data_IF_141518531683
#
_entry.id   IF_141518531683
#
_cell.length_a   1.000
_cell.length_b   1.000
_cell.length_c   1.000
_cell.angle_alpha   90.00
_cell.angle_beta   90.00
_cell.angle_gamma   90.00
#
_symmetry.space_group_name_H-M   'P 1'
#
loop_
_entity.id
_entity.type
_entity.pdbx_description
1 polymer ?
#
# COMPACT_ATOMS: atom_id res chain seq x y z
N UNK A 1 -4.98 -64.56 -0.60
CA UNK A 1 -5.74 -63.30 -0.20
C UNK A 1 -5.12 -62.33 -0.99
N UNK A 2 -4.90 -61.75 -2.19
CA UNK A 2 -3.39 -60.36 -1.81
C UNK A 2 -4.26 -59.32 -1.69
N UNK A 3 -3.02 -58.59 -0.89
CA UNK A 3 -3.26 -57.44 -0.56
C UNK A 3 -2.70 -56.40 -1.26
N UNK A 4 -3.99 -55.17 -1.74
CA UNK A 4 -3.52 -53.93 -2.54
C UNK A 4 -3.19 -52.96 -1.77
N UNK A 5 -2.45 -52.67 -1.94
CA UNK A 5 -2.05 -51.02 -1.15
C UNK A 5 -2.79 -49.87 -1.95
N UNK A 6 -3.34 -49.28 -1.11
CA UNK A 6 -4.32 -48.18 -1.30
C UNK A 6 -3.46 -47.43 -2.18
N UNK A 7 -3.89 -46.46 -3.29
CA UNK A 7 -3.07 -45.69 -4.31
C UNK A 7 -2.92 -44.59 -3.55
N UNK A 8 -1.86 -43.84 -3.29
CA UNK A 8 -1.74 -43.04 -2.68
C UNK A 8 -1.82 -41.51 -4.12
N UNK A 9 -3.42 -41.23 -3.95
CA UNK A 9 -3.46 -39.84 -4.27
C UNK A 9 -2.79 -38.64 -4.17
N UNK A 10 -1.58 -38.32 -4.84
CA UNK A 10 -1.14 -37.24 -5.46
C UNK A 10 -1.92 -36.02 -5.13
N UNK A 11 -1.55 -35.34 -3.86
CA UNK A 11 -2.21 -33.93 -3.50
C UNK A 11 -1.68 -33.29 -4.55
N UNK A 12 -2.52 -32.37 -5.79
CA UNK A 12 -2.09 -31.97 -6.49
C UNK A 12 -1.22 -30.59 -5.73
N UNK A 13 -0.21 -30.42 -6.31
CA UNK A 13 0.44 -29.01 -6.11
C UNK A 13 0.13 -27.86 -6.30
N UNK A 14 -0.85 -27.40 -5.52
CA UNK A 14 -1.17 -25.96 -6.06
C UNK A 14 0.47 -25.19 -6.44
N UNK A 15 -0.12 -25.14 -7.42
CA UNK A 15 0.63 -23.96 -8.44
C UNK A 15 1.29 -23.01 -7.27
N UNK A 16 2.31 -22.97 -6.76
CA UNK A 16 3.40 -21.92 -6.15
C UNK A 16 2.59 -20.57 -6.40
N UNK A 17 1.58 -19.83 -5.39
CA UNK A 17 1.53 -18.66 -6.08
C UNK A 17 2.94 -18.08 -6.18
N UNK A 18 3.13 -17.56 -7.09
CA UNK A 18 4.45 -16.95 -7.36
C UNK A 18 4.07 -15.45 -7.67
N UNK A 19 3.54 -14.80 -6.22
CA UNK A 19 3.69 -13.43 -5.84
C UNK A 19 4.75 -13.52 -5.62
N UNK A 20 5.12 -13.05 -7.09
CA UNK A 20 6.11 -12.04 -7.24
C UNK A 20 6.31 -11.07 -6.31
N UNK A 21 7.53 -10.59 -5.44
CA UNK A 21 7.80 -9.67 -4.61
C UNK A 21 7.77 -8.60 -5.54
N UNK A 22 6.90 -7.91 -5.84
CA UNK A 22 6.17 -7.06 -6.30
C UNK A 22 7.26 -5.43 -5.89
N UNK A 23 8.43 -5.58 -6.70
CA UNK A 23 9.21 -4.79 -6.67
C UNK A 23 9.10 -3.07 -6.67
N UNK A 24 9.56 -2.85 -5.63
CA UNK A 24 9.53 -1.24 -5.78
C UNK A 24 7.88 -0.79 -5.21
N UNK A 25 7.11 -1.26 -3.95
CA UNK A 25 6.21 -0.61 -3.19
C UNK A 25 6.64 0.52 -2.31
N UNK A 26 7.56 1.28 -2.56
CA UNK A 26 7.61 2.78 -2.18
C UNK A 26 7.15 4.09 -2.79
N UNK A 27 6.40 3.60 -4.00
CA UNK A 27 5.68 3.87 -4.85
C UNK A 27 4.36 5.31 -3.77
N UNK A 28 3.62 5.20 -3.47
CA UNK A 28 2.76 6.05 -3.11
C UNK A 28 2.78 7.23 -2.01
N UNK A 29 3.79 7.88 -2.62
CA UNK A 29 4.28 9.62 -2.14
C UNK A 29 4.42 10.61 -3.37
N UNK A 30 3.30 10.94 -3.70
CA UNK A 30 3.16 11.80 -5.29
C UNK A 30 4.56 11.87 -5.49
N UNK A 31 5.30 12.73 -4.72
CA UNK A 31 6.99 13.46 -4.47
C UNK A 31 7.38 12.22 -5.20
N UNK A 32 7.75 11.37 -4.60
CA UNK A 32 8.34 10.22 -4.91
C UNK A 32 8.04 9.54 -6.42
N UNK A 33 6.64 9.39 -6.96
CA UNK A 33 6.32 9.10 -8.10
C UNK A 33 6.92 10.16 -9.44
N UNK A 34 6.47 11.10 -8.85
CA UNK A 34 7.23 12.28 -10.45
C UNK A 34 8.35 12.06 -9.98
N UNK A 35 9.43 11.75 -9.36
CA UNK A 35 10.62 11.30 -9.44
C UNK A 35 11.73 9.70 -10.06
N UNK A 36 10.24 9.03 -9.78
CA UNK A 36 10.58 7.53 -10.65
C UNK A 36 10.11 8.09 -12.13
N UNK A 37 8.84 8.48 -12.05
CA UNK A 37 8.51 8.86 -13.14
C UNK A 37 9.48 9.68 -14.18
N UNK A 38 10.30 10.64 -13.69
CA UNK A 38 11.41 10.88 -14.22
C UNK A 38 12.67 10.09 -15.13
N UNK A 39 13.23 9.34 -14.08
CA UNK A 39 14.01 8.30 -14.26
C UNK A 39 13.76 7.47 -15.27
N UNK A 40 12.06 6.84 -15.04
CA UNK A 40 11.79 6.05 -15.85
C UNK A 40 11.80 6.62 -17.80
N UNK A 41 11.10 8.18 -17.62
CA UNK A 41 11.83 9.02 -19.24
C UNK A 41 12.75 9.08 -19.17
N UNK A 42 13.52 9.11 -18.94
CA UNK A 42 15.03 9.49 -18.86
C UNK A 42 15.41 8.25 -19.58
N UNK A 43 15.71 6.99 -18.64
CA UNK A 43 16.07 5.36 -19.11
C UNK A 43 15.32 4.85 -20.59
N UNK A 44 13.85 5.32 -20.41
CA UNK A 44 13.23 5.09 -22.31
C UNK A 44 13.64 6.19 -23.27
N UNK A 45 13.81 7.42 -23.25
CA UNK A 45 14.99 8.07 -23.54
C UNK A 45 16.49 7.38 -24.00
N UNK A 46 17.25 7.21 -22.93
CA UNK A 46 18.41 6.76 -23.17
C UNK A 46 18.90 5.36 -24.01
N UNK A 47 17.63 4.20 -24.00
CA UNK A 47 17.45 3.13 -24.68
C UNK A 47 17.49 3.24 -26.24
N UNK A 48 16.53 4.54 -26.68
CA UNK A 48 16.32 4.92 -28.13
C UNK A 48 17.29 5.34 -28.32
N UNK A 49 18.31 6.43 -27.50
CA UNK A 49 19.45 6.87 -28.12
C UNK A 49 20.66 6.68 -27.55
N UNK A 50 21.49 5.58 -27.47
CA UNK A 50 22.68 5.70 -26.53
C UNK A 50 23.76 6.42 -26.81
N UNK A 51 23.73 7.61 -26.77
CA UNK A 51 24.53 8.90 -26.52
C UNK A 51 24.96 9.02 -25.22
N UNK A 52 26.60 9.96 -25.08
CA UNK A 52 27.60 10.25 -24.35
C UNK A 52 26.82 11.34 -23.38
N UNK A 53 25.67 12.15 -24.19
CA UNK A 53 25.30 13.17 -23.54
C UNK A 53 23.77 12.52 -22.92
N UNK A 54 22.89 11.31 -23.42
CA UNK A 54 21.80 10.57 -22.74
C UNK A 54 22.30 9.94 -21.37
N UNK A 55 23.42 9.55 -21.62
CA UNK A 55 23.88 8.74 -20.43
C UNK A 55 24.29 9.85 -19.29
N UNK A 56 24.93 10.49 -19.64
CA UNK A 56 25.32 12.05 -18.52
C UNK A 56 24.00 12.44 -17.61
N UNK A 57 22.81 12.10 -18.76
CA UNK A 57 21.44 13.11 -17.72
C UNK A 57 21.36 12.14 -17.34
N UNK A 58 21.07 10.65 -17.66
CA UNK A 58 20.47 9.80 -16.79
C UNK A 58 21.24 9.84 -15.85
N UNK A 59 22.52 9.85 -15.56
CA UNK A 59 23.17 9.43 -14.51
C UNK A 59 22.81 10.59 -13.16
N UNK A 60 22.77 12.00 -13.86
CA UNK A 60 22.34 13.12 -13.36
C UNK A 60 21.04 13.37 -12.84
N UNK A 61 20.07 12.56 -13.80
CA UNK A 61 18.33 12.68 -13.00
C UNK A 61 18.46 11.72 -11.95
N UNK A 62 19.71 10.35 -11.94
CA UNK A 62 19.45 9.23 -10.87
C UNK A 62 20.07 9.87 -9.61
N UNK A 63 21.64 10.93 -9.93
CA UNK A 63 21.94 11.45 -8.82
C UNK A 63 20.67 12.33 -7.56
N UNK A 64 20.05 13.24 -8.46
CA UNK A 64 19.25 14.14 -8.46
C UNK A 64 18.03 13.56 -7.66
N UNK A 65 17.62 12.28 -7.91
CA UNK A 65 16.24 11.37 -7.62
C UNK A 65 16.93 10.92 -6.41
N UNK A 66 18.31 10.21 -5.85
CA UNK A 66 18.47 9.84 -4.82
C UNK A 66 18.56 10.72 -3.96
N UNK A 67 19.72 12.04 -4.46
CA UNK A 67 19.23 13.23 -3.19
C UNK A 67 17.85 13.44 -2.45
N UNK A 68 16.75 13.12 -3.74
CA UNK A 68 15.35 13.84 -2.81
C UNK A 68 14.39 12.81 -2.43
N UNK A 69 15.33 11.27 -2.65
CA UNK A 69 14.68 10.12 -1.94
C UNK A 69 14.98 9.94 -0.39
N UNK A 70 16.51 10.79 -0.20
CA UNK A 70 16.90 10.76 0.93
C UNK A 70 16.94 12.16 1.87
N UNK A 71 16.65 13.38 1.40
CA UNK A 71 15.89 14.68 1.85
C UNK A 71 14.71 14.02 2.68
N UNK A 72 13.65 13.24 1.75
CA UNK A 72 12.29 12.54 2.18
C UNK A 72 12.33 11.84 3.42
N UNK A 73 13.04 10.86 3.01
CA UNK A 73 13.19 9.82 4.31
C UNK A 73 14.13 10.45 5.55
N UNK A 74 15.01 11.25 5.89
CA UNK A 74 14.95 12.29 6.77
C UNK A 74 14.28 13.09 7.54
N UNK A 75 13.28 14.06 6.48
CA UNK A 75 11.81 14.56 6.53
C UNK A 75 10.68 13.79 7.78
N UNK A 76 11.06 12.55 6.99
CA UNK A 76 9.98 11.39 7.61
C UNK A 76 10.36 11.17 9.08
N UNK A 77 11.57 10.94 9.04
CA UNK A 77 12.40 10.39 10.15
C UNK A 77 11.94 11.37 11.60
N UNK A 78 12.52 12.49 11.05
CA UNK A 78 12.34 13.94 12.24
C UNK A 78 11.02 14.22 12.51
N UNK A 79 9.82 13.70 11.80
CA UNK A 79 8.27 13.50 11.93
C UNK A 79 8.30 12.47 12.63
N UNK A 80 8.82 11.78 12.68
CA UNK A 80 8.20 10.30 13.61
C UNK A 80 8.89 10.55 14.87
N UNK A 81 10.56 11.25 15.11
CA UNK A 81 10.97 11.47 16.28
C UNK A 81 10.07 12.09 17.02
N UNK A 82 9.72 13.48 16.16
CA UNK A 82 8.59 14.76 16.68
C UNK A 82 7.61 14.16 17.44
N UNK A 83 7.41 12.37 17.22
CA UNK A 83 5.57 12.41 17.60
C UNK A 83 5.72 11.06 18.63
N UNK A 84 6.67 10.52 18.86
CA UNK A 84 7.28 9.87 19.81
C UNK A 84 7.25 10.60 21.13
N UNK A 85 6.13 9.89 21.72
CA UNK A 85 5.82 9.77 23.08
C UNK A 85 6.16 8.62 24.09
N UNK A 86 6.20 8.92 25.47
CA UNK A 86 6.35 7.56 26.70
C UNK A 86 5.52 6.67 26.32
N UNK A 87 4.30 6.82 25.87
CA UNK A 87 3.58 5.76 25.56
C UNK A 87 3.49 5.27 24.06
N UNK A 88 4.30 5.55 23.27
CA UNK A 88 4.32 4.75 22.32
C UNK A 88 4.94 3.41 22.22
N UNK A 89 4.08 2.67 21.73
CA UNK A 89 4.36 1.00 21.61
C UNK A 89 5.89 0.55 20.34
N UNK A 90 6.46 -0.32 20.83
CA UNK A 90 7.29 -0.48 20.50
C UNK A 90 7.37 -1.31 19.03
N UNK A 91 6.23 -1.87 18.90
CA UNK A 91 5.61 -2.35 17.82
C UNK A 91 4.81 -1.41 16.71
N UNK A 92 4.83 -0.20 17.12
CA UNK A 92 4.20 0.57 16.05
C UNK A 92 5.26 1.73 15.96
N UNK A 93 6.75 2.13 16.55
CA UNK A 93 7.37 2.32 16.35
C UNK A 93 8.59 2.16 15.02
N UNK A 94 8.04 0.50 15.43
CA UNK A 94 9.23 -0.33 14.44
C UNK A 94 8.41 -0.43 13.19
N UNK A 95 6.84 -0.33 12.82
CA UNK A 95 5.89 -0.06 11.56
C UNK A 95 6.47 0.87 10.98
N UNK A 96 6.04 2.27 11.64
CA UNK A 96 6.37 2.81 10.79
C UNK A 96 8.30 3.77 10.69
N UNK A 97 9.07 3.01 10.94
CA UNK A 97 10.37 2.67 11.01
C UNK A 97 10.06 1.62 10.08
N UNK A 98 9.55 1.07 9.86
CA UNK A 98 9.56 -0.52 8.16
C UNK A 98 8.67 0.58 7.26
N UNK A 99 8.00 2.06 7.36
CA UNK A 99 7.21 2.33 6.13
C UNK A 99 8.05 3.52 6.03
N UNK A 100 8.96 4.44 6.58
CA UNK A 100 10.19 5.33 6.42
C UNK A 100 11.24 4.64 5.27
N UNK A 101 11.72 3.77 6.04
CA UNK A 101 12.48 2.76 4.95
C UNK A 101 12.05 2.21 3.68
N UNK A 102 10.95 2.11 3.35
CA UNK A 102 10.10 1.48 2.46
C UNK A 102 9.24 0.10 2.09
N UNK A 103 10.01 -0.64 3.45
CA UNK A 103 10.18 -1.96 3.86
C UNK A 103 8.51 -2.65 3.96
N UNK A 104 7.28 -1.44 4.32
CA UNK A 104 6.13 -1.43 4.35
C UNK A 104 5.17 -0.87 3.77
N UNK A 105 4.31 -1.03 3.19
CA UNK A 105 3.53 0.07 2.67
C UNK A 105 2.41 0.64 4.14
N UNK A 106 2.27 1.71 4.20
CA UNK A 106 1.48 2.73 5.34
C UNK A 106 -0.10 1.93 5.05
N UNK A 107 -1.06 1.56 5.70
CA UNK A 107 -2.41 1.22 5.43
C UNK A 107 -2.71 2.12 5.17
N UNK A 108 -3.36 2.32 4.24
CA UNK A 108 -4.45 3.17 3.27
C UNK A 108 -5.62 2.77 3.76
N UNK A 109 -5.93 3.54 4.34
CA UNK A 109 -7.84 3.56 4.85
C UNK A 109 -8.81 2.76 3.42
N UNK A 110 -9.60 2.03 3.52
CA UNK A 110 -10.46 1.64 2.07
C UNK A 110 -11.24 2.98 1.98
N UNK A 111 -11.37 4.03 2.16
CA UNK A 111 -12.31 4.96 1.90
C UNK A 111 -11.35 6.41 2.28
N UNK A 112 -11.73 7.42 0.89
CA UNK A 112 -10.68 8.39 1.30
C UNK A 112 -11.23 9.82 2.53
N UNK A 113 -12.17 9.03 2.92
CA UNK A 113 -12.62 10.02 3.98
C UNK A 113 -13.86 9.60 4.85
N UNK A 114 -13.09 8.34 5.70
CA UNK A 114 -13.39 7.26 6.32
C UNK A 114 -14.36 7.93 7.77
N UNK A 115 -13.71 9.15 8.14
CA UNK A 115 -15.03 9.93 8.91
C UNK A 115 -16.02 10.83 8.63
N UNK A 116 -16.48 10.78 7.47
CA UNK A 116 -17.58 11.43 6.72
C UNK A 116 -18.77 10.23 6.46
N UNK A 117 -18.19 8.89 5.69
CA UNK A 117 -18.73 7.83 6.04
C UNK A 117 -19.07 7.52 7.13
N UNK A 118 -18.47 7.40 8.22
CA UNK A 118 -19.05 6.78 9.42
C UNK A 118 -20.04 8.02 9.73
N UNK A 119 -20.32 9.46 9.69
CA UNK A 119 -20.70 10.33 10.19
C UNK A 119 -22.18 9.96 9.38
N UNK A 120 -21.78 9.71 7.98
CA UNK A 120 -23.44 9.33 7.45
C UNK A 120 -23.82 8.54 7.57
N UNK A 121 -23.73 7.21 7.97
CA UNK A 121 -23.73 6.23 8.30
C UNK A 121 -24.63 6.00 9.67
N UNK A 122 -23.69 7.30 10.65
CA UNK A 122 -24.73 7.34 12.16
C UNK A 122 -25.76 7.96 12.03
N UNK A 123 -25.69 9.43 11.00
CA UNK A 123 -26.76 10.37 10.77
C UNK A 123 -27.83 9.45 10.67
N UNK A 124 -27.71 8.28 9.35
CA UNK A 124 -28.64 7.33 8.30
C UNK A 124 -29.14 6.57 9.60
N UNK A 125 -28.45 6.09 10.41
CA UNK A 125 -28.86 5.22 11.46
C UNK A 125 -29.73 5.90 12.49
N UNK A 126 -29.76 7.55 12.90
CA UNK A 126 -30.47 7.65 13.78
C UNK A 126 -31.93 8.58 13.29
N UNK A 127 -31.64 8.82 11.98
CA UNK A 127 -32.95 8.84 11.51
C UNK A 127 -33.78 8.21 11.16
N UNK A 128 -33.44 6.89 11.00
CA UNK A 128 -34.27 5.70 10.65
C UNK A 128 -34.56 5.20 12.40
N UNK A 129 -34.00 5.26 13.15
CA UNK A 129 -34.41 5.21 14.57
C UNK A 129 -35.44 5.94 15.08
N UNK A 130 -35.25 8.00 14.73
CA UNK A 130 -36.01 8.34 15.13
C UNK A 130 -37.18 8.61 14.64
N UNK A 131 -37.56 7.86 12.95
CA UNK A 131 -38.61 8.31 12.73
C UNK A 131 -39.59 7.11 12.89
N UNK A 132 -39.39 5.84 13.79
CA UNK A 132 -40.09 5.07 14.07
C UNK A 132 -40.94 4.00 12.66
N UNK A 133 -40.09 4.19 11.83
CA UNK A 133 -40.28 3.30 10.62
C UNK A 133 -39.43 1.64 10.95
N UNK A 134 -40.15 1.51 12.15
CA UNK A 134 -39.96 0.39 11.81
C UNK A 134 -40.29 -1.03 10.74
N UNK A 135 -39.77 -1.87 10.11
CA UNK A 135 -39.89 -2.25 9.15
C UNK A 135 -41.51 -3.03 9.32
N UNK A 136 -42.27 -2.98 8.31
CA UNK A 136 -43.92 -3.32 8.44
C UNK A 136 -43.48 -4.53 8.79
N UNK A 137 -43.52 -5.37 9.18
CA UNK A 137 -44.02 -6.76 9.14
C UNK A 137 -45.18 -7.00 8.25
N UNK A 138 -44.99 -7.25 6.77
CA UNK A 138 -45.69 -8.01 6.05
C UNK A 138 -46.67 -9.06 7.34
N UNK A 139 -47.86 -8.82 7.48
CA UNK A 139 -48.31 -10.18 8.35
C UNK A 139 -48.94 -10.43 6.81
N UNK A 140 -48.54 -12.36 6.17
CA UNK A 140 -49.30 -12.75 5.30
C UNK A 140 -50.19 -13.76 6.00
N UNK A 141 -51.68 -13.33 6.21
CA UNK A 141 -52.81 -13.90 5.69
C UNK A 141 -53.45 -14.51 5.20
N UNK A 142 -53.50 -15.51 5.22
CA UNK A 142 -54.36 -17.08 4.14
C UNK A 142 -55.77 -16.57 4.77
#
# INVERSE_FOLDING_TARGET
>A
MPFTPPQSESIPLTSSLTTKPHRDYWFYNDRVEGVQHRINSTRRHYRRKPTAQNRALLQAVVSAANRRKADHSEEALAKLVSRLDSHSSLGEMWRQLQVIAGNKRPIRPPHPDPAREAGEATSSFATRTCTGQSPKLRHATD
#
